data_IF_652651348488
#
_entry.id   IF_652651348488
#
_cell.length_a   1.000
_cell.length_b   1.000
_cell.length_c   1.000
_cell.angle_alpha   90.00
_cell.angle_beta   90.00
_cell.angle_gamma   90.00
#
_symmetry.space_group_name_H-M   'P 1'
#
loop_
_entity.id
_entity.type
_entity.pdbx_description
1 polymer ?
#
# COMPACT_ATOMS: atom_id res chain seq x y z
N UNK A 1 14.12 84.27 17.18
CA UNK A 1 13.79 85.44 16.55
C UNK A 1 12.87 85.35 15.51
N UNK A 2 12.13 86.32 15.03
CA UNK A 2 11.51 86.43 13.58
C UNK A 2 11.26 84.82 13.48
N UNK A 3 9.71 84.29 13.34
CA UNK A 3 8.50 85.13 13.22
C UNK A 3 7.77 84.43 11.26
N UNK A 4 6.71 84.49 11.52
CA UNK A 4 5.86 83.95 10.37
C UNK A 4 4.55 83.74 10.85
N UNK A 5 3.44 84.21 10.43
CA UNK A 5 2.14 84.16 10.86
C UNK A 5 0.99 83.60 10.14
N UNK A 6 -0.14 83.22 10.70
CA UNK A 6 -1.72 82.99 10.46
C UNK A 6 -1.74 82.98 9.14
N UNK A 7 -2.98 82.50 9.01
CA UNK A 7 -4.19 82.30 8.42
C UNK A 7 -5.44 81.18 8.99
N UNK A 8 -6.45 82.14 9.72
CA UNK A 8 -7.54 81.26 10.06
C UNK A 8 -8.73 81.27 9.10
N UNK A 9 -9.57 80.31 8.51
CA UNK A 9 -10.57 80.86 8.37
C UNK A 9 -11.92 79.45 9.15
N UNK A 10 -12.51 79.89 9.73
CA UNK A 10 -13.43 79.35 10.13
C UNK A 10 -14.89 79.60 9.61
N UNK A 11 -15.75 78.31 9.58
CA UNK A 11 -16.76 78.59 8.48
C UNK A 11 -18.20 78.03 9.36
N UNK A 12 -18.68 78.38 10.52
CA UNK A 12 -19.79 78.43 10.82
C UNK A 12 -21.08 77.45 10.74
N UNK A 13 -21.09 76.82 12.18
CA UNK A 13 -22.17 75.66 12.40
C UNK A 13 -23.26 76.14 12.03
N UNK A 14 -24.06 74.95 10.87
CA UNK A 14 -25.63 74.85 11.38
C UNK A 14 -25.90 73.10 11.04
N UNK A 15 -27.16 73.04 11.56
CA UNK A 15 -27.68 71.95 12.31
C UNK A 15 -29.37 71.75 11.94
N UNK A 16 -29.65 70.19 12.43
CA UNK A 16 -30.97 69.98 12.18
C UNK A 16 -31.64 69.41 10.61
N UNK A 17 -32.45 68.60 10.58
CA UNK A 17 -32.34 66.68 10.55
C UNK A 17 -33.13 66.08 9.52
N UNK A 18 -34.03 64.33 10.09
CA UNK A 18 -33.30 63.79 9.14
C UNK A 18 -34.23 63.07 7.82
N UNK A 19 -33.94 62.30 7.30
CA UNK A 19 -35.40 61.41 5.94
C UNK A 19 -34.05 60.46 5.39
N UNK A 20 -35.18 59.34 5.15
CA UNK A 20 -34.71 58.24 3.98
C UNK A 20 -33.82 59.00 2.51
N UNK A 21 -33.05 57.74 2.77
CA UNK A 21 -32.39 57.01 1.48
C UNK A 21 -31.68 55.86 1.44
N UNK A 22 -31.66 54.86 2.00
CA UNK A 22 -30.48 53.70 1.33
C UNK A 22 -31.43 52.38 0.94
N UNK A 23 -31.43 52.09 0.21
CA UNK A 23 -32.06 51.09 -0.68
C UNK A 23 -31.43 49.74 -0.90
N UNK A 24 -31.72 48.59 -0.74
CA UNK A 24 -31.16 47.37 -0.35
C UNK A 24 -29.91 47.48 -0.88
N UNK A 25 -28.68 47.30 -0.27
CA UNK A 25 -27.84 45.60 -0.95
C UNK A 25 -28.10 44.58 0.41
N UNK A 26 -29.00 44.08 0.29
CA UNK A 26 -29.02 42.25 1.08
C UNK A 26 -28.49 41.25 0.43
N UNK A 27 -26.78 41.66 0.51
CA UNK A 27 -25.45 40.78 -0.43
C UNK A 27 -26.36 39.42 0.01
N UNK A 28 -27.23 38.34 -0.67
CA UNK A 28 -27.50 36.89 -0.88
C UNK A 28 -25.83 36.45 -0.78
N UNK A 29 -25.48 36.15 -0.22
CA UNK A 29 -23.99 35.40 0.08
C UNK A 29 -24.40 33.85 -0.02
N UNK A 30 -24.72 33.51 -1.76
CA UNK A 30 -24.85 32.34 -2.38
C UNK A 30 -23.95 31.38 -1.59
N UNK A 31 -23.99 30.41 -0.74
CA UNK A 31 -22.60 29.79 -0.28
C UNK A 31 -22.28 29.14 -1.56
N UNK A 32 -21.02 29.07 -1.89
CA UNK A 32 -20.57 28.28 -3.48
C UNK A 32 -20.74 26.67 -2.75
N UNK A 33 -21.60 26.33 -4.23
CA UNK A 33 -22.14 24.89 -4.28
C UNK A 33 -20.75 24.02 -3.62
N UNK A 34 -21.10 23.29 -2.83
CA UNK A 34 -20.01 22.14 -2.51
C UNK A 34 -19.66 21.23 -4.05
N UNK A 35 -18.63 21.66 -4.88
CA UNK A 35 -18.32 20.87 -5.77
C UNK A 35 -17.70 19.03 -5.25
N UNK A 36 -18.68 18.65 -5.65
CA UNK A 36 -18.71 16.87 -5.07
C UNK A 36 -17.55 16.29 -5.83
N UNK A 37 -16.64 16.28 -4.81
CA UNK A 37 -15.29 15.84 -4.85
C UNK A 37 -15.20 14.95 -6.28
N UNK A 38 -14.68 15.14 -7.29
CA UNK A 38 -14.53 14.00 -8.37
C UNK A 38 -14.55 12.58 -7.55
N UNK A 39 -15.03 11.56 -8.49
CA UNK A 39 -15.89 10.64 -7.81
C UNK A 39 -14.18 9.56 -8.07
N UNK A 40 -13.69 9.88 -6.82
CA UNK A 40 -12.00 8.74 -6.87
C UNK A 40 -12.02 7.08 -7.21
N UNK A 41 -13.02 6.77 -7.22
CA UNK A 41 -14.11 5.29 -7.35
C UNK A 41 -14.66 5.41 -8.95
N UNK A 42 -14.95 4.30 -9.30
CA UNK A 42 -15.38 3.78 -10.38
C UNK A 42 -16.63 3.04 -9.51
N UNK A 43 -17.84 3.25 -9.99
CA UNK A 43 -19.17 2.07 -9.55
C UNK A 43 -18.70 0.61 -10.43
N UNK A 44 -18.67 0.14 -9.49
CA UNK A 44 -18.61 -1.71 -10.50
C UNK A 44 -19.86 -2.53 -9.52
N UNK A 45 -20.71 -2.86 -10.41
CA UNK A 45 -21.70 -4.14 -10.71
C UNK A 45 -21.22 -5.46 -11.47
N UNK A 46 -21.64 -6.24 -11.14
CA UNK A 46 -21.51 -7.52 -11.78
C UNK A 46 -22.81 -8.79 -11.67
N UNK A 47 -22.44 -9.63 -12.16
CA UNK A 47 -23.03 -11.32 -11.50
C UNK A 47 -21.36 -12.16 -12.13
N UNK A 48 -21.46 -13.44 -11.36
CA UNK A 48 -20.67 -14.73 -11.24
C UNK A 48 -22.10 -15.86 -11.18
N UNK A 49 -21.30 -16.29 -12.42
CA UNK A 49 -22.03 -17.67 -12.90
C UNK A 49 -21.33 -18.91 -13.16
N UNK A 50 -21.58 -19.92 -13.01
CA UNK A 50 -20.99 -21.23 -14.00
C UNK A 50 -20.84 -20.57 -14.99
N UNK A 51 -19.42 -21.30 -15.93
CA UNK A 51 -19.24 -21.30 -17.17
C UNK A 51 -20.04 -22.00 -18.13
N UNK A 52 -19.82 -23.27 -17.51
CA UNK A 52 -20.97 -24.25 -18.33
C UNK A 52 -22.06 -24.36 -18.59
N UNK A 53 -22.99 -23.64 -17.43
CA UNK A 53 -24.34 -23.82 -17.02
C UNK A 53 -24.36 -22.44 -17.70
N UNK A 54 -24.20 -21.84 -17.56
CA UNK A 54 -23.96 -19.84 -17.19
C UNK A 54 -25.50 -19.95 -16.48
N UNK A 55 -25.65 -20.58 -15.30
CA UNK A 55 -26.25 -20.32 -14.16
C UNK A 55 -25.94 -19.41 -13.14
N UNK A 56 -26.62 -19.00 -12.13
CA UNK A 56 -26.21 -17.72 -11.58
C UNK A 56 -25.68 -18.19 -10.16
N UNK A 57 -24.47 -18.08 -9.85
CA UNK A 57 -23.83 -18.18 -8.63
C UNK A 57 -24.21 -17.58 -7.00
N UNK A 58 -25.04 -17.80 -6.31
CA UNK A 58 -25.01 -17.17 -5.30
C UNK A 58 -23.87 -17.36 -4.25
N UNK A 59 -23.69 -16.25 -3.14
CA UNK A 59 -22.85 -16.72 -1.88
C UNK A 59 -21.60 -16.60 -2.80
N UNK A 60 -20.77 -16.80 -4.00
CA UNK A 60 -19.94 -16.65 -4.12
C UNK A 60 -19.14 -15.54 -3.74
N UNK A 61 -17.56 -15.21 -3.11
CA UNK A 61 -17.05 -14.04 -3.28
C UNK A 61 -16.29 -13.95 -4.00
N UNK A 62 -16.26 -12.20 -3.88
CA UNK A 62 -15.66 -11.27 -5.49
C UNK A 62 -15.09 -10.26 -4.72
N UNK A 63 -13.57 -10.12 -4.67
CA UNK A 63 -13.25 -9.23 -4.30
C UNK A 63 -11.78 -8.34 -5.38
N UNK A 64 -11.49 -7.14 -4.78
CA UNK A 64 -10.41 -6.53 -5.73
C UNK A 64 -9.37 -7.02 -5.03
N UNK A 65 -8.40 -7.26 -5.62
CA UNK A 65 -6.96 -7.82 -5.27
C UNK A 65 -6.30 -7.15 -4.27
N UNK A 66 -4.97 -7.11 -3.84
CA UNK A 66 -4.34 -5.73 -2.63
C UNK A 66 -5.12 -5.14 -2.18
N UNK A 67 -6.40 -4.83 -2.19
CA UNK A 67 -7.29 -4.57 -1.72
C UNK A 67 -8.07 -4.90 -0.24
N UNK A 68 -8.94 -3.93 0.63
CA UNK A 68 -9.76 -4.28 1.79
C UNK A 68 -11.41 -4.10 1.34
N UNK A 69 -11.79 -4.47 -0.23
CA UNK A 69 -13.42 -4.48 -0.99
C UNK A 69 -13.43 -6.02 -1.46
N UNK A 70 -13.93 -6.38 -0.58
CA UNK A 70 -14.94 -8.01 -1.14
C UNK A 70 -16.42 -7.63 -1.06
N UNK A 71 -17.11 -8.55 -1.90
CA UNK A 71 -18.96 -8.59 -1.73
C UNK A 71 -19.15 -10.12 -1.84
N UNK A 72 -20.14 -10.33 -1.19
CA UNK A 72 -20.59 -11.89 -1.64
C UNK A 72 -21.73 -11.92 -3.29
N UNK A 73 -22.01 -12.50 -3.90
CA UNK A 73 -23.33 -12.69 -4.74
C UNK A 73 -24.84 -12.84 -3.98
N UNK A 74 -25.23 -12.21 -4.09
CA UNK A 74 -27.03 -12.38 -4.39
C UNK A 74 -27.94 -13.19 -4.66
N UNK A 75 -28.75 -14.11 -4.59
CA UNK A 75 -29.50 -14.90 -5.04
C UNK A 75 -29.91 -15.37 -6.55
N UNK A 76 -29.37 -14.27 -7.75
CA UNK A 76 -29.31 -14.45 -8.92
C UNK A 76 -27.70 -13.88 -9.03
N UNK A 77 -26.48 -14.30 -8.14
CA UNK A 77 -25.34 -14.78 -8.61
C UNK A 77 -24.74 -12.52 -8.59
N UNK A 78 -25.47 -11.47 -8.33
CA UNK A 78 -25.14 -10.54 -8.46
C UNK A 78 -24.42 -9.71 -7.72
N UNK A 79 -22.96 -9.12 -7.53
CA UNK A 79 -22.23 -8.24 -6.81
C UNK A 79 -22.62 -6.47 -7.03
N UNK A 80 -22.23 -5.65 -6.11
CA UNK A 80 -21.70 -4.65 -5.99
C UNK A 80 -21.13 -4.05 -4.85
N UNK A 81 -19.88 -3.49 -5.17
CA UNK A 81 -18.85 -2.61 -4.38
C UNK A 81 -20.19 -1.00 -3.80
N UNK A 82 -20.33 -0.89 -3.06
CA UNK A 82 -21.18 0.08 -2.10
C UNK A 82 -20.21 1.52 -2.02
N UNK A 83 -19.03 0.86 -1.35
CA UNK A 83 -17.98 2.06 -1.08
C UNK A 83 -17.18 2.25 -2.37
N UNK A 84 -17.83 1.82 -3.74
CA UNK A 84 -17.21 1.73 -4.95
C UNK A 84 -15.53 1.04 -5.09
N UNK A 85 -15.44 1.17 -6.18
CA UNK A 85 -14.16 0.24 -6.34
C UNK A 85 -12.67 1.10 -6.78
N UNK A 86 -11.38 1.46 -6.49
CA UNK A 86 -10.65 2.44 -6.56
C UNK A 86 -10.20 2.08 -8.30
N UNK A 87 -9.84 3.74 -8.70
CA UNK A 87 -9.40 3.99 -10.22
C UNK A 87 -7.72 3.04 -10.33
N UNK A 88 -7.88 3.46 -11.64
CA UNK A 88 -6.40 2.43 -12.29
C UNK A 88 -6.49 0.94 -12.53
N UNK A 89 -6.07 0.42 -12.89
CA UNK A 89 -5.82 -1.20 -12.93
C UNK A 89 -6.03 -2.23 -11.63
N UNK A 90 -7.06 -2.66 -11.98
CA UNK A 90 -7.34 -3.61 -10.73
C UNK A 90 -8.13 -4.36 -11.25
N UNK A 91 -7.37 -5.66 -10.50
CA UNK A 91 -7.56 -7.07 -10.74
C UNK A 91 -9.02 -7.72 -10.17
N UNK A 92 -9.59 -8.17 -10.59
CA UNK A 92 -10.69 -8.92 -9.19
C UNK A 92 -10.90 -9.81 -9.82
N UNK A 93 -11.08 -10.67 -8.43
CA UNK A 93 -10.97 -11.75 -8.04
C UNK A 93 -12.52 -12.27 -7.96
N UNK A 94 -12.60 -13.78 -8.14
CA UNK A 94 -13.81 -14.54 -7.42
C UNK A 94 -13.38 -15.96 -7.52
N UNK A 95 -14.50 -16.42 -6.40
CA UNK A 95 -14.20 -17.83 -5.45
C UNK A 95 -15.31 -18.39 -5.13
N UNK A 96 -15.48 -19.43 -5.31
CA UNK A 96 -16.93 -20.51 -4.49
C UNK A 96 -16.28 -21.70 -4.15
N UNK A 97 -16.39 -22.16 -3.40
CA UNK A 97 -16.24 -24.13 -2.92
C UNK A 97 -17.09 -25.12 -4.37
N UNK A 98 -16.32 -25.68 -4.95
CA UNK A 98 -16.80 -26.49 -6.08
C UNK A 98 -16.54 -25.93 -7.63
N UNK A 99 -15.71 -24.49 -7.06
CA UNK A 99 -15.41 -24.20 -8.58
C UNK A 99 -14.00 -23.58 -8.86
N UNK A 100 -13.16 -23.22 -10.09
CA UNK A 100 -12.30 -22.91 -9.94
C UNK A 100 -12.27 -21.44 -10.05
N UNK A 101 -11.31 -20.91 -9.58
CA UNK A 101 -11.42 -19.08 -9.04
C UNK A 101 -10.87 -18.13 -10.29
N UNK A 102 -11.71 -17.44 -11.01
CA UNK A 102 -11.69 -16.52 -11.80
C UNK A 102 -10.90 -15.41 -11.70
N UNK A 103 -10.09 -14.77 -12.25
CA UNK A 103 -9.46 -13.42 -12.23
C UNK A 103 -9.65 -12.40 -13.29
N UNK A 104 -9.91 -11.63 -13.38
CA UNK A 104 -10.51 -10.43 -14.28
C UNK A 104 -10.00 -9.07 -14.20
N UNK A 105 -8.69 -8.68 -14.97
CA UNK A 105 -7.91 -7.20 -15.11
C UNK A 105 -8.87 -6.58 -15.72
N UNK A 106 -9.00 -5.28 -15.29
CA UNK A 106 -10.27 -4.13 -15.29
C UNK A 106 -9.24 -2.94 -15.40
N UNK A 107 -9.75 -1.99 -16.31
CA UNK A 107 -9.17 -0.46 -15.89
C UNK A 107 -10.06 0.49 -15.60
N UNK A 108 -9.99 0.71 -14.58
CA UNK A 108 -11.43 1.35 -13.83
C UNK A 108 -11.15 3.18 -13.56
N UNK A 109 -11.89 3.29 -14.28
CA UNK A 109 -11.61 5.54 -14.30
C UNK A 109 -12.93 6.06 -13.01
N UNK A 110 -12.82 7.06 -12.77
CA UNK A 110 -13.50 7.87 -11.97
C UNK A 110 -15.04 7.57 -12.15
N UNK A 111 -16.12 8.10 -11.69
CA UNK A 111 -17.13 8.16 -12.13
C UNK A 111 -17.83 7.25 -12.98
N UNK A 112 -17.01 6.10 -13.67
CA UNK A 112 -17.43 5.51 -15.02
C UNK A 112 -17.76 4.28 -14.21
N UNK A 113 -19.08 3.66 -14.34
CA UNK A 113 -19.98 2.92 -13.83
C UNK A 113 -19.87 1.44 -14.86
N UNK A 114 -19.12 0.47 -14.36
CA UNK A 114 -18.92 -0.85 -15.18
C UNK A 114 -19.96 -2.06 -14.42
N UNK A 115 -20.54 -2.97 -15.99
CA UNK A 115 -20.98 -4.28 -15.81
C UNK A 115 -19.75 -5.11 -15.71
N UNK A 116 -19.79 -6.81 -14.93
CA UNK A 116 -18.42 -7.22 -15.19
C UNK A 116 -19.84 -8.79 -14.62
N UNK A 117 -18.79 -9.62 -16.01
CA UNK A 117 -19.21 -10.92 -15.80
C UNK A 117 -17.62 -11.51 -15.28
N UNK A 118 -18.00 -12.18 -14.38
CA UNK A 118 -17.17 -13.78 -13.91
C UNK A 118 -18.09 -14.88 -14.42
N UNK A 119 -17.41 -15.96 -15.13
CA UNK A 119 -17.74 -17.18 -15.16
C UNK A 119 -16.43 -18.21 -14.30
N UNK A 120 -17.02 -18.93 -13.89
CA UNK A 120 -16.20 -19.80 -12.87
C UNK A 120 -16.75 -21.25 -13.34
N UNK A 121 -15.54 -22.22 -13.80
CA UNK A 121 -15.41 -23.20 -14.09
C UNK A 121 -16.12 -24.31 -12.97
N UNK A 122 -16.73 -25.40 -12.92
CA UNK A 122 -17.19 -26.24 -11.91
C UNK A 122 -15.90 -26.96 -11.71
N UNK A 123 -15.53 -26.80 -10.73
CA UNK A 123 -14.20 -28.27 -10.02
C UNK A 123 -14.79 -29.83 -9.29
N UNK A 124 -14.73 -30.46 -9.56
CA UNK A 124 -15.20 -31.45 -8.47
C UNK A 124 -14.62 -31.03 -7.71
N UNK A 125 -14.65 -30.13 -6.13
CA UNK A 125 -14.32 -30.32 -4.99
C UNK A 125 -15.01 -31.27 -4.61
N UNK A 126 -13.98 -32.73 -4.65
CA UNK A 126 -14.23 -34.07 -4.17
C UNK A 126 -14.67 -33.59 -2.56
N UNK A 127 -15.76 -34.14 -2.02
CA UNK A 127 -16.03 -33.80 -0.58
C UNK A 127 -15.60 -34.58 -0.09
N UNK A 128 -14.49 -34.79 0.49
CA UNK A 128 -13.44 -35.04 1.78
C UNK A 128 -13.80 -34.59 2.74
N UNK A 129 -14.76 -34.78 3.66
CA UNK A 129 -15.28 -34.61 4.63
C UNK A 129 -14.30 -33.44 6.09
N UNK A 130 -13.71 -32.93 5.98
CA UNK A 130 -12.29 -32.95 6.83
C UNK A 130 -11.55 -33.78 7.27
N UNK A 131 -11.65 -34.73 6.30
CA UNK A 131 -10.22 -35.36 6.21
C UNK A 131 -9.56 -35.02 4.60
N UNK A 132 -8.28 -33.61 5.43
CA UNK A 132 -7.66 -33.09 4.05
C UNK A 132 -6.68 -34.78 3.71
N UNK A 133 -6.52 -35.56 2.97
CA UNK A 133 -6.28 -36.59 2.95
C UNK A 133 -5.90 -37.33 1.27
N UNK A 134 -7.13 -37.30 0.43
CA UNK A 134 -6.59 -37.61 -0.52
C UNK A 134 -7.70 -36.90 -1.93
N UNK A 135 -6.94 -36.11 -2.67
CA UNK A 135 -6.45 -36.79 -4.41
C UNK A 135 -5.66 -35.39 -4.59
N UNK A 136 -4.30 -35.73 -4.86
CA UNK A 136 -3.80 -36.33 -6.63
C UNK A 136 -2.96 -37.42 -5.85
N UNK A 137 -3.48 -38.46 -5.20
CA UNK A 137 -2.78 -40.11 -4.95
C UNK A 137 -2.24 -41.13 -5.50
N UNK A 138 -1.96 -40.71 -6.79
CA UNK A 138 -1.64 -41.67 -7.78
C UNK A 138 0.08 -41.75 -7.58
N UNK A 139 0.59 -41.01 -7.20
CA UNK A 139 2.03 -41.17 -7.30
C UNK A 139 2.86 -40.67 -5.70
N UNK A 140 3.63 -41.29 -4.96
CA UNK A 140 4.04 -41.13 -3.79
C UNK A 140 3.52 -39.78 -2.81
N UNK A 141 2.68 -40.23 -1.93
CA UNK A 141 1.85 -39.40 -0.89
C UNK A 141 2.56 -38.95 0.46
N UNK A 142 3.96 -38.77 0.35
CA UNK A 142 5.15 -38.45 1.42
C UNK A 142 5.15 -37.35 1.74
N UNK A 143 4.47 -36.97 2.51
CA UNK A 143 4.56 -35.51 3.19
C UNK A 143 3.61 -35.12 4.75
N UNK A 144 2.39 -35.46 4.73
CA UNK A 144 1.26 -34.72 5.60
C UNK A 144 1.70 -35.62 6.84
N UNK A 145 2.37 -37.12 6.69
CA UNK A 145 2.64 -37.81 8.44
C UNK A 145 4.02 -37.95 9.12
N UNK A 146 5.06 -37.16 7.99
CA UNK A 146 6.33 -37.20 8.20
C UNK A 146 7.18 -36.24 8.69
N UNK A 147 8.04 -36.86 9.72
CA UNK A 147 8.59 -36.03 10.65
C UNK A 147 8.92 -34.36 9.95
N UNK A 148 9.22 -34.06 9.09
CA UNK A 148 9.60 -33.20 8.70
C UNK A 148 8.88 -31.92 8.15
N UNK A 149 7.75 -32.38 8.18
CA UNK A 149 6.08 -31.43 7.83
C UNK A 149 6.61 -30.29 8.51
N UNK A 150 6.83 -30.13 9.75
CA UNK A 150 6.97 -28.69 10.42
C UNK A 150 8.17 -27.67 10.18
N UNK A 151 8.78 -28.69 9.52
CA UNK A 151 10.62 -27.65 9.43
C UNK A 151 10.05 -27.56 7.80
N UNK A 152 8.99 -28.12 6.82
CA UNK A 152 8.55 -27.72 5.77
C UNK A 152 7.74 -26.34 5.52
N UNK A 153 7.03 -26.36 6.49
CA UNK A 153 6.19 -25.44 7.28
C UNK A 153 6.52 -23.68 7.54
N UNK A 154 8.10 -24.27 8.37
CA UNK A 154 9.10 -23.29 8.77
C UNK A 154 9.55 -22.67 7.73
N UNK A 155 9.88 -23.90 6.64
CA UNK A 155 10.51 -23.54 5.09
C UNK A 155 10.14 -21.86 4.28
N UNK A 156 8.49 -22.29 4.49
CA UNK A 156 7.57 -21.72 3.90
C UNK A 156 7.06 -20.23 4.63
N UNK A 157 6.97 -20.66 5.58
CA UNK A 157 6.71 -18.99 6.42
C UNK A 157 7.78 -18.19 6.55
N UNK A 158 9.06 -18.90 6.40
CA UNK A 158 10.50 -17.76 6.35
C UNK A 158 10.43 -17.22 4.71
N UNK A 159 10.08 -18.24 3.73
CA UNK A 159 10.13 -17.65 2.75
C UNK A 159 9.19 -16.70 2.27
N UNK A 160 8.12 -17.02 2.24
CA UNK A 160 6.85 -16.25 1.90
C UNK A 160 6.92 -15.06 2.84
N UNK A 161 6.84 -14.85 4.39
CA UNK A 161 6.74 -13.74 5.07
C UNK A 161 8.07 -13.12 5.26
N UNK A 162 9.15 -13.95 5.40
CA UNK A 162 10.50 -13.19 5.23
C UNK A 162 11.02 -13.09 6.54
N UNK A 163 12.54 -12.71 6.70
CA UNK A 163 13.05 -12.76 8.01
C UNK A 163 13.37 -11.20 8.81
N UNK A 164 12.13 -10.58 8.87
CA UNK A 164 11.99 -9.24 9.80
C UNK A 164 11.18 -9.38 11.10
N UNK A 165 11.99 -8.50 11.55
CA UNK A 165 11.21 -8.06 13.09
C UNK A 165 9.49 -7.61 13.08
N UNK A 166 9.28 -7.20 11.72
CA UNK A 166 7.59 -7.14 11.15
C UNK A 166 7.06 -8.55 10.87
N UNK A 167 7.54 -9.63 10.71
CA UNK A 167 6.78 -11.09 10.58
C UNK A 167 7.26 -12.21 11.26
N UNK A 168 7.84 -11.44 12.43
CA UNK A 168 7.67 -12.48 13.71
C UNK A 168 6.53 -11.91 14.33
N UNK A 169 5.41 -10.60 14.49
CA UNK A 169 4.46 -10.80 14.72
C UNK A 169 3.16 -10.92 13.29
N UNK A 170 3.83 -11.89 12.80
CA UNK A 170 3.08 -12.52 11.65
C UNK A 170 2.57 -14.16 11.81
N UNK A 171 1.29 -14.63 11.71
CA UNK A 171 1.29 -16.07 11.78
C UNK A 171 0.09 -16.53 10.71
N UNK A 172 0.48 -17.22 10.39
CA UNK A 172 -0.35 -18.52 9.38
C UNK A 172 -1.83 -19.63 10.31
N UNK A 173 -2.61 -19.01 10.37
CA UNK A 173 -4.05 -19.59 10.65
C UNK A 173 -4.19 -21.05 10.55
N UNK A 174 -3.78 -21.46 9.66
CA UNK A 174 -4.20 -22.62 9.03
C UNK A 174 -3.27 -23.75 7.94
N UNK A 175 -2.02 -23.86 8.34
CA UNK A 175 -0.75 -24.01 7.89
C UNK A 175 -1.35 -25.93 7.18
N UNK A 176 -2.39 -26.52 7.56
CA UNK A 176 -2.82 -27.45 7.13
C UNK A 176 -3.20 -27.88 5.62
N UNK A 177 -3.73 -26.53 5.08
CA UNK A 177 -4.43 -26.28 3.90
C UNK A 177 -3.14 -26.58 2.92
N UNK A 178 -2.03 -26.14 3.16
CA UNK A 178 -0.94 -26.25 2.17
C UNK A 178 -0.73 -28.19 1.88
N UNK A 179 -0.12 -28.10 1.11
CA UNK A 179 0.87 -29.21 0.42
C UNK A 179 2.06 -29.12 -0.57
N UNK A 180 3.38 -29.92 -0.22
CA UNK A 180 4.44 -29.71 -0.10
C UNK A 180 4.87 -30.44 -1.36
N UNK A 181 5.28 -30.33 -2.72
CA UNK A 181 5.57 -31.89 -3.81
C UNK A 181 7.15 -31.48 -3.82
N UNK A 182 7.40 -32.72 -3.86
CA UNK A 182 9.00 -33.00 -3.74
C UNK A 182 9.86 -32.44 -4.94
N UNK A 183 10.50 -31.02 -4.58
CA UNK A 183 10.97 -30.73 -5.84
C UNK A 183 12.57 -30.28 -5.71
N UNK A 184 12.91 -30.23 -6.89
CA UNK A 184 14.70 -30.25 -7.17
C UNK A 184 15.55 -29.39 -6.48
N UNK A 185 16.76 -30.19 -6.08
CA UNK A 185 17.68 -29.38 -5.28
C UNK A 185 17.23 -28.40 -4.37
N UNK A 186 16.69 -28.32 -3.27
CA UNK A 186 16.64 -27.43 -2.38
C UNK A 186 15.64 -26.12 -2.27
N UNK A 187 15.00 -26.34 -3.89
CA UNK A 187 13.39 -25.84 -3.51
C UNK A 187 12.30 -26.14 -2.51
N UNK A 188 11.61 -25.56 -2.92
CA UNK A 188 10.34 -25.89 -1.51
C UNK A 188 8.81 -25.24 -2.73
N UNK A 189 8.29 -26.34 -2.83
CA UNK A 189 7.28 -25.73 -3.96
C UNK A 189 6.08 -26.29 -2.95
N UNK A 190 5.42 -25.63 -3.09
CA UNK A 190 3.73 -25.49 -2.45
C UNK A 190 2.51 -25.26 -3.14
N UNK A 191 1.47 -26.05 -2.46
CA UNK A 191 -0.02 -26.06 -3.34
C UNK A 191 -0.57 -25.95 -2.16
N UNK A 192 -2.19 -25.40 -2.01
CA UNK A 192 -2.69 -24.78 -0.95
C UNK A 192 -4.14 -25.17 -1.52
N UNK A 193 -4.88 -26.26 -0.61
CA UNK A 193 -6.41 -26.92 -0.95
C UNK A 193 -7.07 -25.86 -0.63
N UNK A 194 -7.02 -24.91 -0.08
CA UNK A 194 -7.77 -23.15 0.56
C UNK A 194 -7.23 -22.19 0.69
N UNK A 195 -7.74 -20.97 1.08
CA UNK A 195 -7.05 -19.77 0.64
C UNK A 195 -5.91 -19.91 2.68
N UNK A 196 -4.95 -19.33 2.48
CA UNK A 196 -3.97 -19.45 3.35
C UNK A 196 -4.52 -18.13 4.74
N UNK A 197 -4.22 -18.23 5.17
CA UNK A 197 -5.28 -17.24 6.45
C UNK A 197 -3.89 -16.52 7.42
N UNK A 198 -3.67 -15.48 7.24
CA UNK A 198 -2.25 -14.96 7.88
C UNK A 198 -2.89 -13.95 8.75
N UNK A 199 -2.49 -13.40 10.11
CA UNK A 199 -3.05 -12.65 10.99
C UNK A 199 -1.66 -11.66 11.25
N UNK A 200 -1.81 -10.74 10.87
CA UNK A 200 -0.23 -9.73 10.61
C UNK A 200 -0.44 -8.41 11.64
N UNK A 201 0.14 -8.95 13.28
CA UNK A 201 -0.14 -8.22 13.96
C UNK A 201 0.91 -7.06 14.60
N UNK A 202 1.79 -6.69 13.39
CA UNK A 202 2.87 -5.60 12.85
C UNK A 202 1.89 -4.78 11.92
N UNK A 203 1.62 -5.35 11.41
CA UNK A 203 0.66 -4.12 10.15
C UNK A 203 -1.02 -3.62 10.58
N UNK A 204 -1.52 -5.10 11.72
CA UNK A 204 -3.03 -4.60 12.12
C UNK A 204 -3.74 -5.13 10.32
N UNK A 205 -3.61 -6.53 10.19
CA UNK A 205 -4.28 -6.95 9.13
C UNK A 205 -4.57 -8.28 9.46
N UNK A 206 -5.90 -8.35 9.45
CA UNK A 206 -5.86 -10.45 8.63
C UNK A 206 -5.56 -10.47 6.96
N UNK A 207 -4.94 -11.56 6.71
CA UNK A 207 -4.56 -11.40 5.33
C UNK A 207 -5.29 -13.20 4.65
N UNK A 208 -6.14 -12.99 3.62
CA UNK A 208 -6.42 -14.36 2.83
C UNK A 208 -5.98 -14.63 1.94
N UNK A 209 -5.17 -15.21 1.54
CA UNK A 209 -4.60 -15.30 0.09
C UNK A 209 -4.78 -16.48 -0.13
N UNK A 210 -5.15 -15.87 -1.69
CA UNK A 210 -5.56 -17.23 -2.39
C UNK A 210 -4.10 -18.04 -3.38
N UNK A 211 -3.73 -19.04 -3.27
CA UNK A 211 -2.56 -19.14 -3.81
C UNK A 211 -2.23 -19.79 -5.11
N UNK A 212 -1.93 -19.24 -6.17
CA UNK A 212 -1.92 -19.72 -7.62
C UNK A 212 -0.22 -20.49 -7.86
N UNK A 213 0.81 -20.18 -7.12
CA UNK A 213 2.29 -20.69 -7.21
C UNK A 213 2.82 -20.53 -6.35
N UNK A 214 3.37 -21.28 -5.88
CA UNK A 214 5.24 -20.73 -4.86
C UNK A 214 6.13 -21.69 -5.33
N UNK A 215 7.40 -21.34 -5.22
CA UNK A 215 8.70 -22.46 -5.82
C UNK A 215 9.79 -21.32 -5.12
N UNK A 216 10.15 -21.98 -3.61
CA UNK A 216 11.26 -20.87 -3.21
C UNK A 216 12.26 -21.97 -2.58
N UNK A 217 13.72 -20.94 -2.95
CA UNK A 217 14.94 -21.72 -2.95
C UNK A 217 15.87 -20.47 -1.77
N UNK A 218 16.90 -20.44 -1.28
CA UNK A 218 17.78 -19.85 -0.53
C UNK A 218 18.42 -18.14 -1.57
N UNK A 219 18.37 -18.85 -3.22
CA UNK A 219 18.70 -17.62 -3.88
C UNK A 219 17.60 -17.00 -4.91
N UNK A 220 16.68 -17.95 -5.48
CA UNK A 220 15.68 -17.91 -6.30
C UNK A 220 14.11 -18.15 -5.25
N UNK A 221 13.35 -17.00 -5.77
CA UNK A 221 11.88 -16.99 -4.81
C UNK A 221 11.05 -16.54 -6.24
N UNK A 222 10.05 -17.55 -6.40
CA UNK A 222 8.60 -17.35 -7.33
C UNK A 222 7.62 -17.67 -5.96
N UNK A 223 6.77 -16.74 -6.44
CA UNK A 223 4.92 -16.93 -5.71
C UNK A 223 4.11 -16.03 -6.95
N UNK A 224 2.73 -16.80 -7.04
CA UNK A 224 1.75 -16.04 -7.53
C UNK A 224 0.83 -16.46 -6.24
N UNK A 225 -0.09 -15.35 -6.76
CA UNK A 225 -1.76 -15.33 -6.07
C UNK A 225 -2.56 -13.83 -5.44
N UNK A 226 -3.72 -14.24 -5.16
CA UNK A 226 -4.68 -13.34 -4.81
C UNK A 226 -5.07 -12.60 -3.42
N UNK A 227 -4.53 -11.70 -2.71
CA UNK A 227 -4.57 -11.03 -1.41
C UNK A 227 -5.65 -10.30 -1.34
N UNK A 228 -6.49 -10.95 -0.25
CA UNK A 228 -7.61 -10.05 0.58
C UNK A 228 -7.62 -9.57 1.69
N UNK A 229 -7.53 -8.25 1.74
CA UNK A 229 -7.21 -7.58 3.10
C UNK A 229 -8.35 -7.09 4.37
N UNK A 230 -8.07 -7.62 5.24
CA UNK A 230 -8.96 -7.55 6.19
C UNK A 230 -8.56 -6.47 7.66
N UNK A 231 -9.06 -5.14 7.76
CA UNK A 231 -8.20 -4.45 8.98
C UNK A 231 -8.63 -5.25 10.42
N UNK A 232 -7.57 -5.43 10.96
CA UNK A 232 -8.02 -5.46 12.72
C UNK A 232 -7.92 -4.06 13.41
N UNK A 233 -9.23 -4.51 14.27
CA UNK A 233 -9.54 -3.28 15.26
C UNK A 233 -8.16 -3.47 16.45
N UNK A 234 -7.42 -2.32 16.60
CA UNK A 234 -6.46 -2.48 17.57
C UNK A 234 -7.07 -2.54 18.75
N UNK A 235 -6.56 -2.89 19.78
CA UNK A 235 -6.93 -2.93 20.98
C UNK A 235 -6.43 -1.15 21.78
N UNK A 236 -5.85 -0.38 21.53
CA UNK A 236 -5.89 0.76 21.86
C UNK A 236 -5.04 1.40 21.15
N UNK A 237 -4.63 2.73 21.45
CA UNK A 237 -3.89 4.16 20.71
C UNK A 237 -2.86 3.47 19.98
N UNK A 238 -2.15 3.53 21.31
CA UNK A 238 -0.44 2.71 21.07
C UNK A 238 -0.11 1.93 20.02
N UNK A 239 -1.38 0.87 19.94
CA UNK A 239 -1.23 -0.30 18.63
C UNK A 239 -1.79 0.62 17.27
N UNK A 240 -2.88 1.13 17.63
CA UNK A 240 -2.96 1.99 16.38
C UNK A 240 -2.16 2.60 15.86
N UNK A 241 -1.17 3.50 16.51
CA UNK A 241 -0.14 4.16 16.22
C UNK A 241 0.99 3.16 15.77
N UNK A 242 1.29 2.31 16.35
CA UNK A 242 2.43 0.75 16.17
C UNK A 242 2.09 0.43 14.49
N UNK A 243 0.89 -0.05 14.65
CA UNK A 243 0.88 0.08 13.03
C UNK A 243 1.13 1.02 12.14
N UNK A 244 0.70 2.07 12.04
CA UNK A 244 0.87 3.11 11.14
C UNK A 244 2.03 3.51 11.39
N UNK A 245 2.87 3.62 12.21
CA UNK A 245 4.53 3.91 12.17
C UNK A 245 4.86 2.27 11.17
N UNK A 246 4.47 0.86 11.31
CA UNK A 246 4.84 0.16 10.77
C UNK A 246 4.49 -0.29 9.54
N UNK A 247 3.33 0.32 9.02
CA UNK A 247 2.69 0.49 7.45
C UNK A 247 3.88 1.32 6.66
N UNK A 248 3.83 2.91 7.49
CA UNK A 248 4.74 3.11 6.53
C UNK A 248 6.26 2.76 6.46
N UNK A 249 7.11 2.23 7.36
CA UNK A 249 7.84 1.37 7.61
C UNK A 249 8.41 0.42 6.31
N UNK A 250 6.84 -0.42 6.20
CA UNK A 250 6.93 -1.42 5.07
C UNK A 250 6.99 -0.80 4.06
N UNK A 251 6.21 0.37 3.64
CA UNK A 251 5.72 0.99 1.98
C UNK A 251 7.28 1.32 1.78
N UNK A 252 8.03 1.88 2.91
CA UNK A 252 9.12 2.80 2.12
C UNK A 252 10.11 1.67 1.93
N UNK A 253 10.78 2.14 0.30
CA UNK A 253 11.53 1.44 -0.08
C UNK A 253 10.91 0.27 -0.83
N UNK A 254 9.43 0.33 -0.66
CA UNK A 254 8.65 -1.34 -1.25
C UNK A 254 8.89 -0.78 -3.13
N UNK A 255 8.70 -1.58 -3.82
CA UNK A 255 8.26 -1.87 -5.13
C UNK A 255 7.35 -0.57 -5.38
N UNK A 256 6.35 -0.63 -4.80
CA UNK A 256 5.01 0.70 -4.71
C UNK A 256 5.44 1.77 -4.42
N UNK A 257 6.72 1.83 -3.74
CA UNK A 257 7.27 3.35 -3.18
C UNK A 257 7.76 3.43 -4.55
N UNK A 258 8.70 2.83 -5.07
CA UNK A 258 9.93 2.61 -6.15
C UNK A 258 9.19 3.36 -7.43
N UNK A 259 7.71 2.66 -8.03
CA UNK A 259 6.93 2.90 -8.81
C UNK A 259 6.33 4.59 -8.78
N UNK A 260 5.90 4.61 -7.64
CA UNK A 260 5.25 6.02 -7.10
C UNK A 260 6.16 7.34 -7.31
N UNK A 261 7.46 7.19 -7.02
CA UNK A 261 8.74 7.57 -7.05
C UNK A 261 9.13 8.16 -8.18
N UNK A 262 9.13 6.89 -9.01
CA UNK A 262 9.37 7.04 -11.05
C UNK A 262 7.78 8.08 -11.18
N UNK A 263 7.21 7.52 -11.04
CA UNK A 263 5.55 8.27 -11.83
C UNK A 263 5.65 9.43 -11.38
N UNK A 264 5.80 9.83 -10.38
CA UNK A 264 6.08 11.06 -9.97
C UNK A 264 7.07 11.92 -9.78
N UNK A 265 8.48 10.77 -10.71
CA UNK A 265 10.37 12.03 -11.33
C UNK A 265 10.46 12.60 -9.75
N UNK A 266 9.89 11.83 -8.84
CA UNK A 266 10.92 11.97 -7.42
C UNK A 266 11.82 10.60 -6.94
N UNK A 267 12.12 10.19 -7.67
CA UNK A 267 13.26 8.53 -7.73
C UNK A 267 14.62 9.42 -6.67
N UNK A 268 15.02 10.60 -6.59
CA UNK A 268 16.40 11.24 -5.96
C UNK A 268 15.75 11.44 -3.89
N UNK A 269 14.64 12.25 -4.23
CA UNK A 269 13.91 13.41 -2.87
C UNK A 269 13.40 11.50 -2.04
N UNK A 270 12.94 10.15 -2.99
CA UNK A 270 12.17 8.94 -2.59
C UNK A 270 13.75 8.31 -1.78
N UNK A 271 14.98 8.44 -2.49
CA UNK A 271 16.18 8.25 -1.75
C UNK A 271 16.33 6.50 -2.86
N UNK A 272 16.03 6.76 -3.42
CA UNK A 272 15.85 5.70 -4.92
C UNK A 272 17.59 5.73 -5.67
N UNK A 273 18.62 4.88 -6.27
CA UNK A 273 19.16 5.19 -6.81
C UNK A 273 18.93 3.79 -8.12
N UNK A 274 18.89 4.54 -9.42
CA UNK A 274 18.07 3.12 -10.29
C UNK A 274 19.33 3.20 -11.32
N UNK A 275 19.67 2.15 -11.59
CA UNK A 275 20.68 2.07 -12.53
C UNK A 275 20.22 0.78 -14.04
N UNK A 276 20.79 1.01 -15.03
CA UNK A 276 20.32 -0.08 -16.05
C UNK A 276 22.05 -1.25 -15.93
N UNK A 277 21.78 -2.66 -16.07
CA UNK A 277 22.37 -3.32 -16.02
C UNK A 277 22.33 -3.98 -17.07
N UNK A 278 23.20 -3.96 -17.94
CA UNK A 278 22.95 -4.78 -19.26
C UNK A 278 22.96 -6.51 -19.34
N UNK A 279 22.00 -6.85 -19.81
CA UNK A 279 21.38 -8.50 -20.22
C UNK A 279 23.29 -8.76 -20.72
N UNK A 280 24.04 -10.25 -20.14
CA UNK A 280 24.85 -10.55 -20.41
C UNK A 280 25.01 -11.42 -21.45
N UNK A 281 25.46 -10.97 -22.58
CA UNK A 281 25.56 -11.45 -24.00
C UNK A 281 26.43 -12.87 -23.81
N UNK A 282 25.90 -13.85 -24.12
CA UNK A 282 26.48 -15.19 -24.22
C UNK A 282 27.59 -15.45 -24.62
N UNK A 283 27.60 -14.25 -25.53
CA UNK A 283 28.86 -14.34 -26.99
C UNK A 283 29.86 -13.32 -26.62
N UNK A 284 30.21 -13.49 -25.24
CA UNK A 284 31.91 -13.16 -24.76
C UNK A 284 32.36 -11.97 -25.60
N UNK A 285 31.44 -11.25 -26.19
CA UNK A 285 32.32 -9.45 -26.39
C UNK A 285 32.91 -8.92 -25.45
N UNK A 286 33.85 -9.14 -25.42
CA UNK A 286 34.50 -7.89 -24.08
C UNK A 286 34.61 -6.48 -24.38
N UNK A 287 33.38 -6.12 -24.06
CA UNK A 287 32.75 -4.80 -24.05
C UNK A 287 33.63 -4.50 -22.15
N UNK A 288 33.96 -3.31 -22.19
CA UNK A 288 34.67 -2.53 -21.23
C UNK A 288 33.99 -2.72 -19.87
N UNK A 289 34.40 -2.69 -18.81
CA UNK A 289 33.63 -2.46 -17.55
C UNK A 289 33.17 -0.90 -17.44
N UNK A 290 31.93 -0.85 -18.35
CA UNK A 290 31.04 0.15 -18.31
C UNK A 290 30.34 -0.34 -16.51
N UNK A 291 30.34 1.08 -16.03
CA UNK A 291 29.97 1.31 -14.65
C UNK A 291 28.39 0.90 -14.93
N UNK A 292 27.65 0.59 -13.74
CA UNK A 292 26.10 0.60 -13.74
C UNK A 292 25.14 2.31 -14.14
N UNK A 293 24.82 1.59 -15.35
CA UNK A 293 24.33 2.90 -15.76
C UNK A 293 23.35 3.60 -15.25
N UNK A 294 23.51 5.03 -14.87
CA UNK A 294 22.35 5.69 -14.01
C UNK A 294 21.33 6.22 -14.99
N UNK A 295 20.05 5.91 -14.03
CA UNK A 295 18.54 6.42 -14.89
C UNK A 295 17.88 7.15 -14.25
N UNK A 296 16.80 7.65 -14.56
CA UNK A 296 16.29 8.53 -14.06
C UNK A 296 14.38 8.63 -14.79
N UNK A 297 13.35 8.58 -14.53
CA UNK A 297 12.28 8.90 -14.28
C UNK A 297 11.82 8.81 -16.51
N UNK A 298 12.62 9.97 -16.86
CA UNK A 298 12.91 10.07 -18.11
C UNK A 298 12.89 9.22 -19.27
N UNK A 299 14.00 8.53 -19.05
CA UNK A 299 14.80 7.78 -19.66
C UNK A 299 14.42 6.44 -19.51
N UNK A 300 12.80 5.81 -19.03
CA UNK A 300 12.40 4.71 -18.36
C UNK A 300 10.42 4.88 -18.44
N UNK A 301 9.88 6.40 -18.31
CA UNK A 301 8.63 6.18 -18.57
C UNK A 301 8.31 7.28 -20.16
N UNK A 302 7.86 6.21 -20.95
CA UNK A 302 7.03 6.68 -22.15
C UNK A 302 5.76 7.46 -21.82
N UNK A 303 5.23 7.74 -22.71
CA UNK A 303 3.77 8.51 -23.12
C UNK A 303 3.33 7.78 -24.07
N UNK A 304 2.17 6.56 -23.71
CA UNK A 304 1.12 5.94 -24.57
C UNK A 304 1.11 6.71 -25.84
N UNK A 305 0.60 5.48 -26.72
CA UNK A 305 0.57 5.86 -28.07
C UNK A 305 -0.66 6.67 -28.03
N UNK A 306 -1.00 8.01 -28.87
CA UNK A 306 -2.45 8.47 -29.31
C UNK A 306 -3.80 8.33 -29.26
N UNK A 307 -3.60 6.99 -29.84
CA UNK A 307 -5.22 6.11 -29.73
C UNK A 307 -5.29 5.53 -28.39
N UNK A 308 -4.04 5.16 -27.55
CA UNK A 308 -3.92 4.68 -26.54
C UNK A 308 -4.21 5.12 -25.54
N UNK A 309 -4.11 6.69 -25.56
CA UNK A 309 -4.64 7.84 -24.24
C UNK A 309 -6.34 8.09 -24.21
N UNK A 310 -6.65 7.87 -25.21
CA UNK A 310 -8.25 7.80 -25.07
C UNK A 310 -9.07 6.50 -24.59
N UNK A 311 -8.08 5.68 -24.44
CA UNK A 311 -8.32 4.27 -23.72
C UNK A 311 -7.57 4.39 -22.15
N UNK A 312 -6.93 5.09 -21.83
CA UNK A 312 -6.20 5.42 -20.70
C UNK A 312 -6.55 5.95 -19.39
N UNK A 313 -6.46 6.05 -18.29
CA UNK A 313 -6.52 7.37 -17.43
C UNK A 313 -5.73 8.10 -17.93
N UNK A 314 -5.95 9.41 -17.62
CA UNK A 314 -4.77 10.36 -17.38
C UNK A 314 -3.93 10.19 -16.95
N UNK A 315 -2.57 11.07 -16.66
CA UNK A 315 -1.32 10.52 -16.01
C UNK A 315 -1.03 8.95 -16.36
N UNK A 316 -1.10 8.21 -17.37
CA UNK A 316 -0.78 7.20 -17.54
C UNK A 316 0.22 7.16 -17.94
N UNK A 317 1.65 6.38 -17.17
CA UNK A 317 2.76 6.07 -18.59
C UNK A 317 3.47 4.58 -18.73
N UNK A 318 4.42 4.20 -19.81
CA UNK A 318 4.67 3.00 -20.22
C UNK A 318 5.54 2.47 -19.53
N UNK A 319 6.24 1.84 -19.15
CA UNK A 319 7.40 1.64 -18.34
C UNK A 319 8.08 0.35 -18.80
N UNK A 320 9.01 0.73 -19.95
CA UNK A 320 9.61 -0.16 -20.71
C UNK A 320 11.32 -0.34 -20.79
N UNK A 321 11.87 -0.92 -20.66
CA UNK A 321 13.18 -1.12 -20.82
C UNK A 321 13.74 -2.65 -21.18
N UNK A 322 14.31 -2.84 -22.08
CA UNK A 322 14.88 -3.93 -22.44
C UNK A 322 16.07 -4.92 -21.56
N UNK A 323 16.52 -4.40 -20.64
CA UNK A 323 17.51 -4.80 -19.96
C UNK A 323 17.26 -5.25 -19.16
N UNK A 324 18.07 -5.21 -17.47
CA UNK A 324 17.53 -5.49 -16.22
C UNK A 324 18.14 -3.90 -15.60
N UNK A 325 16.87 -3.53 -14.57
CA UNK A 325 16.98 -2.60 -13.46
C UNK A 325 17.78 -2.82 -12.31
N UNK A 326 18.28 -2.44 -12.41
CA UNK A 326 19.23 -2.67 -10.34
C UNK A 326 18.47 -1.77 -9.63
N UNK A 327 17.55 -1.17 -9.41
CA UNK A 327 17.01 -0.49 -8.30
C UNK A 327 17.67 -0.43 -6.59
N UNK A 328 18.16 0.69 -6.36
CA UNK A 328 19.03 0.51 -5.04
C UNK A 328 18.29 1.46 -4.07
N UNK A 329 17.41 0.91 -2.74
CA UNK A 329 16.73 2.08 -2.05
C UNK A 329 17.89 2.22 -0.96
N UNK A 330 18.37 3.71 -0.71
CA UNK A 330 19.93 4.39 0.53
C UNK A 330 18.49 4.73 2.03
N UNK A 331 16.92 4.77 1.41
CA UNK A 331 16.72 5.40 2.71
C UNK A 331 16.45 7.03 1.70
N UNK A 332 15.43 7.76 1.85
CA UNK A 332 15.10 9.37 1.64
C UNK A 332 16.21 9.63 1.99
N UNK A 333 16.67 10.89 1.67
CA UNK A 333 17.78 11.67 1.96
C UNK A 333 16.89 12.42 3.63
N UNK A 334 17.93 12.31 4.53
CA UNK A 334 17.06 13.21 6.07
C UNK A 334 17.29 14.32 4.97
N UNK A 335 16.85 15.39 4.47
CA UNK A 335 16.42 16.55 4.06
C UNK A 335 17.17 17.39 5.18
N UNK A 336 17.98 17.74 5.52
CA UNK A 336 19.06 18.64 6.20
C UNK A 336 18.00 19.77 7.00
N UNK A 337 18.02 19.50 8.13
CA UNK A 337 16.99 20.46 8.79
C UNK A 337 17.40 21.76 8.90
N UNK A 338 16.81 22.42 8.05
CA UNK A 338 17.47 23.18 8.07
C UNK A 338 17.65 24.25 9.02
N UNK A 339 18.82 24.82 9.84
CA UNK A 339 18.12 25.42 11.12
C UNK A 339 17.28 26.66 11.13
N UNK A 340 16.97 26.99 11.90
CA UNK A 340 16.08 28.55 11.19
C UNK A 340 16.93 29.57 11.92
N UNK A 341 17.77 29.83 10.89
CA UNK A 341 18.91 30.79 10.78
C UNK A 341 18.37 32.30 12.42
N UNK A 342 18.33 32.18 13.09
CA UNK A 342 17.45 33.23 13.82
C UNK A 342 18.37 34.71 13.06
N UNK A 343 17.01 35.79 13.09
CA UNK A 343 17.43 37.10 13.52
C UNK A 343 15.92 37.67 13.31
N UNK A 344 15.32 38.32 15.04
CA UNK A 344 14.70 39.17 14.95
C UNK A 344 13.34 39.23 14.82
N UNK A 345 12.45 40.03 15.24
CA UNK A 345 11.04 39.80 15.94
C UNK A 345 10.03 40.61 16.03
N UNK A 346 8.76 39.80 15.67
CA UNK A 346 7.50 40.14 15.71
C UNK A 346 7.15 40.19 16.79
N UNK A 347 5.37 40.95 17.53
CA UNK A 347 4.96 40.70 18.91
C UNK A 347 3.53 39.82 18.55
N UNK A 348 3.72 39.13 19.58
CA UNK A 348 2.47 38.30 19.91
C UNK A 348 1.66 38.96 20.70
N UNK A 349 0.53 39.70 21.08
CA UNK A 349 0.12 40.33 22.08
C UNK A 349 -0.75 39.27 23.31
N UNK A 350 -0.56 38.93 23.98
CA UNK A 350 -1.22 37.90 25.22
C UNK A 350 -3.10 38.68 25.32
N UNK A 351 -3.77 37.78 26.10
CA UNK A 351 -4.69 38.21 26.84
C UNK A 351 -4.29 37.54 28.27
N UNK A 352 -4.62 37.98 29.10
CA UNK A 352 -4.49 37.59 30.51
C UNK A 352 -5.56 36.58 31.12
N UNK A 353 -5.45 35.96 31.62
CA UNK A 353 -6.46 35.06 32.94
C UNK A 353 -5.98 34.80 33.97
N UNK A 354 -5.55 35.02 35.39
CA UNK A 354 -5.78 33.95 36.57
C UNK A 354 -6.03 34.07 37.56
N UNK A 355 -6.55 33.72 38.74
CA UNK A 355 -5.67 33.11 39.72
C UNK A 355 -5.96 31.80 39.77
N UNK A 356 -6.68 30.81 40.51
CA UNK A 356 -5.65 30.66 42.25
C UNK A 356 -4.95 29.25 41.48
N UNK A 357 -4.24 28.09 43.21
CA UNK A 357 -3.80 28.90 44.19
C UNK A 357 -4.59 28.22 45.16
N UNK A 358 -3.57 26.76 45.70
CA UNK A 358 -3.26 26.22 46.58
C UNK A 358 -2.43 25.30 46.53
N UNK A 359 -2.10 24.64 47.74
CA UNK A 359 -0.66 24.77 47.69
C UNK A 359 0.41 23.99 48.50
N UNK A 360 0.94 23.06 48.13
CA UNK A 360 2.33 22.66 49.12
C UNK A 360 2.17 21.40 49.81
N UNK A 361 3.40 20.68 50.19
CA UNK A 361 4.92 20.16 49.88
C UNK A 361 5.15 19.25 50.11
N UNK A 362 6.53 18.65 49.49
CA UNK A 362 7.21 17.91 49.51
C UNK A 362 7.01 15.89 48.99
N UNK A 363 7.77 15.59 48.51
CA UNK A 363 9.22 15.17 49.26
C UNK A 363 10.65 14.86 48.54
N UNK A 364 11.13 14.33 48.91
CA UNK A 364 12.83 13.90 47.97
C UNK A 364 13.58 13.65 49.24
N UNK A 365 14.99 12.53 49.38
CA UNK A 365 15.92 12.25 48.03
C UNK A 365 16.17 10.53 48.21
N UNK A 366 16.58 10.21 47.19
CA UNK A 366 18.14 9.39 47.21
C UNK A 366 18.18 9.07 46.14
N UNK A 367 20.00 9.25 45.39
CA UNK A 367 21.18 8.79 45.65
C UNK A 367 20.45 6.71 45.55
N UNK A 368 21.75 5.98 44.85
CA UNK A 368 22.48 6.48 43.70
C UNK A 368 22.46 4.94 42.58
N UNK A 369 23.13 4.95 41.66
CA UNK A 369 24.58 5.05 41.63
C UNK A 369 24.82 4.95 40.38
N UNK A 370 26.43 4.87 39.36
CA UNK A 370 26.55 3.88 38.08
C UNK A 370 27.78 3.77 38.68
N UNK A 371 28.58 1.87 37.52
CA UNK A 371 29.54 2.33 37.19
C UNK A 371 29.77 1.81 35.75
N UNK A 372 30.88 2.28 34.82
CA UNK A 372 31.05 1.88 33.59
C UNK A 372 31.87 0.36 33.50
N UNK A 373 31.43 -0.28 31.93
CA UNK A 373 32.53 -0.65 31.34
C UNK A 373 31.84 -0.73 29.98
N UNK A 374 33.34 -0.81 29.17
CA UNK A 374 33.61 -1.44 27.62
C UNK A 374 31.91 -1.54 27.11
N UNK A 375 32.00 -1.05 25.71
CA UNK A 375 31.57 -1.65 24.43
C UNK A 375 32.75 -1.95 23.84
N UNK A 376 32.59 -3.77 22.32
CA UNK A 376 33.23 -3.25 21.08
C UNK A 376 32.26 -2.72 19.99
N UNK A 377 32.75 -2.57 18.88
CA UNK A 377 31.69 -2.23 18.02
C UNK A 377 31.12 -3.25 17.15
N UNK A 378 29.41 -2.67 17.25
CA UNK A 378 28.94 -3.64 16.23
C UNK A 378 28.82 -3.22 15.10
N UNK A 379 29.82 -3.25 14.12
CA UNK A 379 29.28 -2.83 12.58
C UNK A 379 28.14 -3.18 12.16
N UNK A 380 26.87 -2.21 11.96
CA UNK A 380 25.65 -3.09 11.03
C UNK A 380 25.95 -2.43 10.02
N UNK A 381 26.23 -3.60 8.91
CA UNK A 381 25.98 -3.51 7.55
C UNK A 381 24.50 -3.14 6.84
N UNK A 382 24.42 -1.35 6.14
CA UNK A 382 23.01 -2.12 5.84
C UNK A 382 23.15 -2.59 4.43
N UNK A 383 22.16 -3.78 4.36
CA UNK A 383 21.97 -4.63 3.57
C UNK A 383 21.26 -3.86 3.02
N UNK A 384 21.24 -3.19 1.96
CA UNK A 384 20.33 -1.89 1.44
C UNK A 384 19.46 -3.03 -0.10
N UNK A 385 17.87 -3.02 0.04
CA UNK A 385 17.43 -4.07 -0.41
C UNK A 385 17.76 -3.76 -1.89
N UNK A 386 17.66 -4.68 -2.77
CA UNK A 386 17.87 -4.66 -4.24
C UNK A 386 16.68 -5.12 -4.91
N UNK A 387 16.08 -4.33 -5.55
CA UNK A 387 14.71 -4.90 -6.22
C UNK A 387 15.14 -5.07 -7.53
N UNK A 388 15.21 -6.47 -7.96
CA UNK A 388 15.31 -7.23 -8.88
C UNK A 388 14.16 -7.26 -10.00
N UNK A 389 13.30 -6.47 -10.50
CA UNK A 389 12.36 -6.33 -11.52
C UNK A 389 12.75 -7.32 -12.79
N UNK A 390 12.50 -8.68 -12.97
CA UNK A 390 12.69 -9.32 -14.13
C UNK A 390 10.85 -9.10 -14.71
N UNK A 391 11.24 -9.10 -16.22
CA UNK A 391 9.97 -8.97 -16.75
C UNK A 391 9.32 -10.49 -17.13
N UNK A 392 8.25 -10.94 -16.79
CA UNK A 392 7.32 -11.70 -17.11
C UNK A 392 7.00 -11.56 -18.67
#
# INVERSE_FOLDING_TARGET
MISGTVTDREAVVRLLPPALLTLAVFATAVPPAAEAQPARSGVVRGRVVDAETGESLPGAHVFFSTTTLGAATDSAGRFSFERGAPVGAQRLHASMMGYESATRDTLLRAGRRYRLRLALEPTVVEAEAVDVAARRADDDWKTRGDEDWPDLVEKFERLFIGETPEADEVRLHNPEVLAFNPSWWGHLEADAGAPLVFENRALGYRVRYHLAEFDGSHAELRWDGEPLFEKLTPTDRTEAARWERNRRRAFRGSLRHFLLALLGDSLGEAGFLVHRVPKRDPFGASQRRAGPDPTDAERLLESPSAAARDTLPEGTRLLDFHDRLRVTYTGAPRAEASAPTSNSPAAIPSPSTRPARSSNPTARPFLATSPSSASPGCCRRDTGRSIVANRQ
#
